data_IF_219901504789
#
_entry.id   IF_219901504789
#
_cell.length_a   1.000
_cell.length_b   1.000
_cell.length_c   1.000
_cell.angle_alpha   90.00
_cell.angle_beta   90.00
_cell.angle_gamma   90.00
#
_symmetry.space_group_name_H-M   'P 1'
#
loop_
_entity.id
_entity.type
_entity.pdbx_description
1 polymer ?
#
# COMPACT_ATOMS: atom_id res chain seq x y z
N UNK A 1 17.18 20.75 -36.69
CA UNK A 1 17.16 20.91 -35.01
C UNK A 1 17.04 19.75 -34.63
N UNK A 2 18.14 19.19 -33.68
CA UNK A 2 18.12 17.51 -32.69
C UNK A 2 16.60 17.85 -32.27
N UNK A 3 15.60 16.69 -32.28
CA UNK A 3 14.45 16.82 -31.57
C UNK A 3 15.09 16.48 -29.98
N UNK A 4 14.75 16.75 -28.88
CA UNK A 4 15.31 16.41 -27.72
C UNK A 4 14.43 15.08 -27.12
N UNK A 5 14.41 14.02 -27.28
CA UNK A 5 14.00 12.68 -27.21
C UNK A 5 13.15 12.96 -25.45
N UNK A 6 12.83 13.26 -25.05
CA UNK A 6 11.71 12.99 -24.00
C UNK A 6 12.70 11.75 -23.65
N UNK A 7 13.14 11.60 -22.45
CA UNK A 7 13.55 10.38 -21.96
C UNK A 7 12.08 9.61 -21.42
N UNK A 8 11.85 8.80 -22.07
CA UNK A 8 10.46 7.67 -21.67
C UNK A 8 10.62 6.95 -20.66
N UNK A 9 9.64 8.18 -19.20
CA UNK A 9 9.46 7.85 -17.90
C UNK A 9 9.26 6.02 -17.85
N UNK A 10 9.65 5.21 -17.24
CA UNK A 10 9.57 3.87 -16.93
C UNK A 10 9.72 3.38 -15.63
N UNK A 11 8.32 2.71 -15.12
CA UNK A 11 8.13 1.92 -13.47
C UNK A 11 8.99 0.58 -13.76
N UNK A 12 10.02 0.22 -12.52
CA UNK A 12 10.44 -0.95 -12.12
C UNK A 12 9.33 -1.92 -11.49
N UNK A 13 9.03 -2.47 -12.54
CA UNK A 13 7.56 -3.22 -12.06
C UNK A 13 8.10 -5.01 -11.55
N UNK A 14 7.48 -5.19 -10.67
CA UNK A 14 7.84 -6.59 -9.55
C UNK A 14 6.87 -7.99 -10.89
N UNK A 15 5.38 -7.33 -10.65
CA UNK A 15 4.61 -8.11 -11.30
C UNK A 15 3.11 -7.16 -11.22
N UNK A 16 2.40 -8.28 -12.30
CA UNK A 16 0.90 -7.37 -12.23
C UNK A 16 -0.39 -8.60 -12.20
N UNK A 17 -1.31 -8.63 -11.28
CA UNK A 17 -2.35 -8.93 -10.75
C UNK A 17 -3.67 -8.70 -11.90
N UNK A 18 -4.20 -9.55 -12.24
CA UNK A 18 -5.41 -8.87 -13.21
C UNK A 18 -7.07 -8.77 -12.69
N UNK A 19 -6.99 -9.72 -11.27
CA UNK A 19 -8.03 -10.04 -10.55
C UNK A 19 -7.77 -9.55 -8.94
N UNK A 20 -7.29 -8.68 -8.85
CA UNK A 20 -7.00 -8.12 -7.03
C UNK A 20 -8.13 -7.87 -6.82
N UNK A 21 -8.66 -8.54 -5.26
CA UNK A 21 -10.08 -8.52 -4.75
C UNK A 21 -9.87 -7.80 -3.06
N UNK A 22 -8.42 -7.22 -2.84
CA UNK A 22 -7.74 -6.99 -1.58
C UNK A 22 -7.64 -5.94 -1.81
N UNK A 23 -7.40 -4.84 -3.21
CA UNK A 23 -6.82 -3.92 -3.04
C UNK A 23 -7.56 -2.76 -3.21
N UNK A 24 -8.76 -2.42 -3.06
CA UNK A 24 -9.32 -1.52 -2.73
C UNK A 24 -10.60 -1.71 -3.45
N UNK A 25 -11.51 -0.87 -3.79
CA UNK A 25 -13.12 -1.39 -4.64
C UNK A 25 -12.83 -2.35 -5.84
N UNK A 26 -14.00 -3.31 -5.98
CA UNK A 26 -14.08 -3.75 -7.09
C UNK A 26 -13.21 -4.53 -7.43
N UNK A 27 -12.79 -5.11 -8.77
CA UNK A 27 -12.10 -5.71 -9.26
C UNK A 27 -10.42 -5.02 -9.71
N UNK A 28 -9.54 -5.03 -9.22
CA UNK A 28 -8.19 -4.25 -9.53
C UNK A 28 -7.08 -5.02 -10.20
N UNK A 29 -6.68 -3.92 -11.05
CA UNK A 29 -5.91 -4.31 -11.95
C UNK A 29 -4.61 -4.07 -11.04
N UNK A 30 -3.64 -4.85 -10.52
CA UNK A 30 -2.94 -4.34 -9.03
C UNK A 30 -1.38 -4.59 -10.37
N UNK A 31 -0.67 -3.56 -9.84
CA UNK A 31 0.97 -3.29 -10.34
C UNK A 31 1.63 -3.56 -9.38
N UNK A 32 2.44 -4.53 -8.94
CA UNK A 32 3.27 -4.80 -8.02
C UNK A 32 4.52 -4.00 -8.42
N UNK A 33 5.09 -2.70 -7.54
CA UNK A 33 6.49 -2.20 -7.97
C UNK A 33 7.40 -2.77 -7.21
N UNK A 34 8.79 -2.78 -7.72
CA UNK A 34 10.04 -3.53 -7.46
C UNK A 34 10.80 -1.78 -6.31
N UNK A 35 11.18 -2.32 -5.66
CA UNK A 35 11.90 -1.38 -4.78
C UNK A 35 11.01 -1.24 -2.79
N UNK A 36 11.41 -1.60 -1.78
CA UNK A 36 11.16 -0.71 -0.82
C UNK A 36 12.52 -0.64 0.37
N UNK A 37 12.59 0.23 0.95
CA UNK A 37 13.42 0.54 1.89
C UNK A 37 13.06 0.24 3.67
N UNK A 38 11.55 -0.56 3.77
CA UNK A 38 10.80 -1.40 5.19
C UNK A 38 11.39 -2.61 4.81
N UNK A 39 11.24 -3.22 6.34
CA UNK A 39 11.71 -4.44 6.38
C UNK A 39 11.24 -4.77 7.40
N UNK A 40 9.11 -5.17 6.46
CA UNK A 40 8.67 -5.42 7.77
C UNK A 40 8.56 -7.31 8.09
N UNK A 41 8.50 -7.33 9.32
CA UNK A 41 8.78 -8.75 10.26
C UNK A 41 7.90 -9.98 9.11
N UNK A 42 6.98 -9.09 8.60
CA UNK A 42 5.84 -10.16 8.04
C UNK A 42 6.02 -9.82 6.50
N UNK A 43 7.01 -9.56 5.95
CA UNK A 43 6.26 -9.05 4.51
C UNK A 43 6.01 -10.10 3.70
N UNK A 44 4.66 -10.19 3.11
CA UNK A 44 4.58 -10.94 1.87
C UNK A 44 5.09 -10.92 0.32
N UNK A 45 5.58 -9.88 0.29
CA UNK A 45 6.74 -9.53 -0.69
C UNK A 45 8.13 -8.84 -0.52
N UNK A 46 8.97 -10.17 0.13
CA UNK A 46 10.32 -10.01 0.50
C UNK A 46 11.49 -9.73 -0.85
N UNK A 47 10.78 -10.04 -1.78
CA UNK A 47 10.97 -10.35 -3.13
C UNK A 47 10.94 -9.08 -3.91
N UNK A 48 10.25 -7.98 -3.40
CA UNK A 48 9.91 -6.39 -3.99
C UNK A 48 11.49 -5.74 -3.18
N UNK A 49 12.05 -5.87 -2.26
CA UNK A 49 12.75 -5.36 -1.31
C UNK A 49 13.63 -4.60 -2.47
N UNK A 50 14.89 -5.41 -3.09
CA UNK A 50 15.57 -4.55 -4.33
C UNK A 50 15.36 -3.63 -4.22
N UNK A 51 16.22 -2.71 -4.91
CA UNK A 51 15.81 -1.04 -5.58
C UNK A 51 16.51 -1.55 -6.88
N UNK A 52 15.94 -1.59 -8.02
CA UNK A 52 16.61 -1.82 -9.28
C UNK A 52 16.17 -3.29 -10.19
N UNK A 53 16.03 -4.13 -9.06
CA UNK A 53 15.73 -5.30 -9.27
C UNK A 53 14.06 -5.63 -10.03
N UNK A 54 13.81 -6.13 -11.31
CA UNK A 54 12.11 -6.12 -11.63
C UNK A 54 12.46 -5.61 -12.90
N UNK A 55 10.93 -5.33 -13.59
CA UNK A 55 11.20 -5.60 -15.35
C UNK A 55 11.41 -4.20 -15.28
N UNK A 56 11.77 -3.36 -16.62
CA UNK A 56 11.38 -2.06 -16.59
C UNK A 56 10.07 -1.98 -17.70
N UNK A 57 9.16 -0.72 -17.18
CA UNK A 57 7.84 -0.99 -18.14
C UNK A 57 7.47 0.45 -18.07
N UNK A 58 7.52 1.15 -19.38
CA UNK A 58 6.34 2.05 -19.74
C UNK A 58 4.97 2.35 -19.25
N UNK A 59 4.11 3.43 -18.48
CA UNK A 59 2.85 3.53 -18.70
C UNK A 59 2.06 2.95 -19.37
N UNK A 60 2.77 3.55 -20.95
CA UNK A 60 1.78 2.86 -21.46
C UNK A 60 1.35 0.98 -21.67
N UNK A 61 2.79 0.21 -21.73
CA UNK A 61 2.48 -1.22 -21.67
C UNK A 61 1.36 -1.21 -20.54
N UNK A 62 1.36 -0.54 -19.21
CA UNK A 62 0.99 -1.10 -18.33
C UNK A 62 -0.53 -0.83 -18.66
N UNK A 63 -0.98 0.25 -19.51
CA UNK A 63 -2.12 0.54 -19.53
C UNK A 63 -2.98 -0.46 -20.83
N UNK A 64 -2.16 -0.59 -21.49
CA UNK A 64 -1.88 -1.62 -23.16
C UNK A 64 -2.65 -3.11 -21.95
N UNK A 65 -1.85 -3.10 -21.12
CA UNK A 65 -2.61 -4.55 -20.35
C UNK A 65 -3.86 -4.66 -19.56
N UNK A 66 -4.03 -3.52 -18.97
CA UNK A 66 -4.66 -3.44 -17.90
C UNK A 66 -6.30 -2.94 -19.17
N UNK A 67 -6.25 -2.73 -19.97
CA UNK A 67 -7.29 -2.86 -21.00
C UNK A 67 -7.62 -4.08 -21.31
N UNK A 68 -7.28 -4.82 -21.41
CA UNK A 68 -6.99 -6.30 -21.37
C UNK A 68 -8.56 -6.59 -20.36
N UNK A 69 -8.55 -6.52 -19.35
CA UNK A 69 -10.02 -6.23 -18.19
C UNK A 69 -10.48 -5.58 -17.81
N UNK A 70 -10.77 -4.21 -18.34
CA UNK A 70 -11.29 -3.15 -18.68
C UNK A 70 -12.98 -3.45 -18.43
N UNK A 71 -13.57 -4.29 -19.16
CA UNK A 71 -15.09 -5.09 -18.84
C UNK A 71 -14.67 -5.56 -17.68
N UNK A 72 -14.53 -6.03 -17.13
CA UNK A 72 -14.45 -6.71 -15.70
C UNK A 72 -14.15 -5.44 -14.28
N UNK A 73 -13.21 -4.46 -14.48
CA UNK A 73 -12.90 -3.40 -13.94
C UNK A 73 -14.11 -2.90 -13.70
N UNK A 74 -14.51 -2.26 -14.91
CA UNK A 74 -15.69 -1.37 -14.90
C UNK A 74 -17.14 -2.08 -14.63
N UNK A 75 -17.24 -3.02 -14.87
CA UNK A 75 -18.50 -4.23 -14.40
C UNK A 75 -18.59 -4.23 -12.83
N UNK A 76 -17.45 -3.47 -12.33
CA UNK A 76 -17.49 -4.13 -10.97
C UNK A 76 -16.91 -2.63 -9.89
N UNK A 77 -17.12 -1.58 -10.87
CA UNK A 77 -16.85 -0.35 -10.19
C UNK A 77 -15.28 -0.24 -9.51
N UNK A 78 -14.67 -1.00 -10.10
CA UNK A 78 -13.01 -1.29 -9.89
C UNK A 78 -12.01 0.08 -10.60
N UNK A 79 -10.83 -0.73 -11.02
CA UNK A 79 -9.85 0.71 -11.13
C UNK A 79 -8.47 -0.34 -11.23
N UNK A 80 -7.27 0.28 -11.34
CA UNK A 80 -6.04 0.01 -10.85
C UNK A 80 -5.50 0.66 -9.96
N UNK A 81 -4.54 -0.61 -8.92
CA UNK A 81 -3.95 -0.38 -7.82
C UNK A 81 -2.31 -0.48 -8.26
N UNK A 82 -1.27 0.80 -7.48
CA UNK A 82 -0.15 0.37 -7.31
C UNK A 82 0.01 0.23 -6.46
N UNK A 83 0.71 -0.77 -5.82
CA UNK A 83 1.27 -1.83 -4.54
C UNK A 83 2.80 -2.17 -4.47
N UNK A 84 3.26 -3.41 -4.50
CA UNK A 84 4.47 -4.18 -4.18
C UNK A 84 5.08 -4.29 -3.24
N UNK A 85 6.46 -3.53 -3.21
CA UNK A 85 7.14 -2.98 -2.68
C UNK A 85 6.52 -1.76 -2.09
N UNK A 86 7.29 0.08 -2.18
CA UNK A 86 6.91 1.12 -1.62
C UNK A 86 6.58 1.86 -2.96
N UNK A 87 5.51 2.31 -3.15
CA UNK A 87 4.74 3.04 -4.57
C UNK A 87 5.69 4.29 -4.55
N UNK A 88 5.85 4.82 -3.36
CA UNK A 88 5.97 6.39 -3.37
C UNK A 88 7.63 6.20 -3.51
N UNK A 89 8.54 5.25 -3.77
CA UNK A 89 9.87 5.45 -4.56
C UNK A 89 9.75 6.10 -5.94
N UNK A 90 8.28 5.96 -6.62
CA UNK A 90 8.50 5.92 -7.94
C UNK A 90 7.60 6.82 -8.39
N UNK A 91 7.26 7.60 -7.54
CA UNK A 91 6.47 8.73 -7.99
C UNK A 91 6.30 9.66 -9.94
N UNK A 92 7.49 10.06 -10.02
CA UNK A 92 7.19 10.37 -11.67
C UNK A 92 6.61 9.27 -12.22
N UNK A 93 6.53 7.85 -12.54
CA UNK A 93 5.84 7.01 -13.55
C UNK A 93 4.85 6.63 -12.82
N UNK A 94 4.44 6.62 -11.31
CA UNK A 94 2.68 7.10 -10.82
C UNK A 94 1.90 7.76 -11.63
N UNK A 95 2.79 9.35 -11.63
CA UNK A 95 2.45 10.83 -12.24
C UNK A 95 1.54 10.42 -13.56
N UNK A 96 2.60 9.59 -14.53
CA UNK A 96 2.42 9.45 -15.81
C UNK A 96 1.33 8.40 -15.87
N UNK A 97 1.67 7.30 -15.00
CA UNK A 97 0.50 5.96 -15.15
C UNK A 97 -1.16 6.77 -15.34
N UNK A 98 -0.82 6.99 -13.28
CA UNK A 98 -2.15 7.54 -12.99
C UNK A 98 -2.68 8.69 -14.48
N UNK A 99 -2.36 9.64 -14.98
CA UNK A 99 -2.59 10.68 -16.12
C UNK A 99 -3.54 9.67 -17.28
N UNK A 100 -2.81 8.83 -17.69
CA UNK A 100 -2.92 8.08 -18.89
C UNK A 100 -4.55 7.18 -18.16
N UNK A 101 -4.79 6.50 -17.17
CA UNK A 101 -5.52 6.48 -16.64
C UNK A 101 -7.05 7.15 -16.38
N UNK A 102 -6.73 8.41 -15.65
CA UNK A 102 -7.52 9.45 -15.37
C UNK A 102 -8.03 9.93 -17.17
N UNK A 103 -6.99 9.93 -18.05
CA UNK A 103 -7.68 10.17 -19.87
C UNK A 103 -8.68 9.20 -19.92
N UNK A 104 -8.97 8.04 -19.69
CA UNK A 104 -9.51 6.66 -20.24
C UNK A 104 -10.70 6.50 -18.99
N UNK A 105 -10.94 7.44 -17.98
CA UNK A 105 -12.16 7.50 -16.65
C UNK A 105 -11.97 6.12 -15.98
N UNK A 106 -10.40 5.70 -15.57
CA UNK A 106 -9.81 4.37 -14.96
C UNK A 106 -9.69 4.68 -13.40
N UNK A 107 -10.68 4.55 -12.64
CA UNK A 107 -10.08 4.61 -10.45
C UNK A 107 -8.83 4.34 -10.74
N UNK A 108 -8.01 5.55 -9.80
CA UNK A 108 -6.68 4.75 -9.57
C UNK A 108 -6.69 4.74 -7.86
N UNK A 109 -5.72 4.28 -7.48
CA UNK A 109 -5.56 3.47 -5.88
C UNK A 109 -4.04 3.59 -5.93
N UNK A 110 -3.11 4.05 -4.95
CA UNK A 110 -2.20 3.37 -4.31
C UNK A 110 -2.22 2.95 -2.90
N UNK A 111 -1.61 2.26 -2.71
CA UNK A 111 -1.35 0.87 -1.21
C UNK A 111 0.26 0.90 -1.01
N UNK A 112 0.54 1.77 0.03
CA UNK A 112 1.73 2.65 0.65
C UNK A 112 1.29 1.80 2.33
N UNK A 113 2.57 1.78 2.63
CA UNK A 113 3.39 1.84 3.88
C UNK A 113 4.15 2.78 4.37
N UNK A 114 4.06 4.11 3.67
CA UNK A 114 4.99 5.34 3.37
C UNK A 114 6.47 5.40 3.76
N UNK A 115 7.02 4.24 3.63
CA UNK A 115 8.24 3.97 3.85
C UNK A 115 9.01 4.76 2.85
N UNK A 116 8.65 5.71 1.96
CA UNK A 116 9.62 6.96 1.69
C UNK A 116 8.87 8.32 1.78
N UNK A 117 9.19 9.01 2.51
CA UNK A 117 8.63 10.49 2.36
C UNK A 117 9.11 11.30 1.27
N UNK A 118 7.62 11.57 0.22
CA UNK A 118 8.63 12.75 -0.86
C UNK A 118 8.49 14.46 -0.29
N UNK A 119 9.65 14.74 -0.45
CA UNK A 119 10.31 15.65 -0.62
C UNK A 119 9.98 16.97 -1.40
N UNK A 120 9.21 16.65 -2.58
CA UNK A 120 9.30 17.46 -3.58
C UNK A 120 7.15 17.82 -3.24
N UNK A 121 7.14 18.49 -2.38
CA UNK A 121 5.87 19.11 -2.59
C UNK A 121 5.20 19.70 -3.86
N UNK A 122 5.64 19.95 -5.06
CA UNK A 122 4.66 19.74 -6.37
C UNK A 122 4.70 18.47 -7.16
N UNK A 123 5.76 17.35 -7.02
CA UNK A 123 5.28 16.23 -7.21
C UNK A 123 4.31 15.40 -6.59
N UNK A 124 4.15 15.66 -5.23
CA UNK A 124 3.32 15.41 -4.41
C UNK A 124 1.85 16.06 -4.18
N UNK A 125 1.55 16.83 -4.61
CA UNK A 125 0.69 17.68 -5.27
C UNK A 125 0.12 16.67 -6.48
N UNK A 126 0.65 17.07 -7.69
CA UNK A 126 0.20 16.55 -8.73
C UNK A 126 0.32 14.80 -8.65
N UNK A 127 0.47 13.72 -7.82
CA UNK A 127 0.03 12.63 -6.97
C UNK A 127 -1.07 12.73 -6.85
N UNK A 128 -1.33 13.31 -5.31
CA UNK A 128 -2.63 13.37 -4.77
C UNK A 128 -3.77 14.27 -6.06
N UNK A 129 -3.64 15.09 -6.76
CA UNK A 129 -4.67 15.04 -7.80
C UNK A 129 -5.19 13.84 -9.03
N UNK A 130 -3.95 13.30 -9.25
CA UNK A 130 -4.30 12.04 -9.95
C UNK A 130 -5.21 10.89 -9.17
N UNK A 131 -4.66 10.80 -8.01
CA UNK A 131 -5.23 9.72 -7.18
C UNK A 131 -6.42 9.68 -6.53
N UNK A 132 -7.56 8.73 -6.49
CA UNK A 132 -9.06 8.84 -6.06
C UNK A 132 -8.77 8.31 -4.83
N UNK A 133 -7.82 7.27 -4.43
CA UNK A 133 -8.29 6.62 -3.58
C UNK A 133 -6.60 6.46 -2.55
N UNK A 134 -6.15 6.84 -1.33
CA UNK A 134 -5.13 5.61 -0.95
C UNK A 134 -5.12 4.72 0.02
N UNK A 135 -4.32 3.77 0.54
CA UNK A 135 -4.68 2.57 0.95
C UNK A 135 -3.52 2.84 1.82
N UNK A 136 -3.87 3.21 3.30
CA UNK A 136 -2.37 3.52 4.15
C UNK A 136 -2.36 2.08 4.99
N UNK A 137 -0.82 1.54 5.23
CA UNK A 137 -0.72 0.66 5.83
C UNK A 137 -0.72 1.45 7.68
N UNK A 138 -0.84 1.00 8.38
CA UNK A 138 -0.39 1.26 10.30
C UNK A 138 0.05 0.16 10.56
N UNK A 139 1.22 0.31 10.67
CA UNK A 139 1.78 -1.32 11.41
C UNK A 139 1.43 -1.75 12.44
N UNK A 140 1.73 -0.61 13.43
CA UNK A 140 1.61 -0.54 14.77
C UNK A 140 1.36 1.07 15.10
N UNK A 141 0.70 1.45 16.68
CA UNK A 141 0.42 2.70 16.98
C UNK A 141 1.45 3.14 17.68
N UNK A 142 2.04 2.60 17.97
CA UNK A 142 3.30 2.64 19.19
C UNK A 142 4.81 2.78 18.01
N UNK A 143 5.56 3.91 18.37
CA UNK A 143 6.39 4.20 17.67
C UNK A 143 7.36 3.28 17.55
N UNK A 144 8.00 2.81 18.60
CA UNK A 144 9.11 2.06 18.52
C UNK A 144 8.67 0.11 18.42
N UNK A 145 7.64 -0.16 18.69
CA UNK A 145 6.60 -1.20 18.06
C UNK A 145 6.96 -0.98 16.44
N UNK A 146 6.73 -0.05 15.77
CA UNK A 146 6.39 -0.20 14.37
C UNK A 146 7.53 -0.08 14.11
N UNK A 147 8.88 0.52 14.61
CA UNK A 147 10.40 0.73 14.33
C UNK A 147 10.69 -0.53 14.40
N UNK A 148 10.29 -1.43 15.34
CA UNK A 148 10.98 -2.56 15.59
C UNK A 148 9.68 -3.46 13.98
N UNK A 149 8.59 -3.05 14.20
CA UNK A 149 8.28 -4.45 12.83
C UNK A 149 8.44 -3.93 11.63
N UNK A 150 8.71 -2.56 10.79
CA UNK A 150 9.00 -2.46 9.76
C UNK A 150 10.57 -1.54 9.46
N UNK A 151 11.36 -1.19 10.52
CA UNK A 151 12.52 -0.13 10.46
C UNK A 151 12.52 0.89 10.40
N UNK A 152 11.09 1.48 9.88
CA UNK A 152 10.76 3.06 9.78
C UNK A 152 10.10 3.67 10.80
N UNK A 153 9.83 4.75 10.83
CA UNK A 153 9.40 5.74 11.69
C UNK A 153 8.01 5.58 11.87
N UNK A 154 6.84 5.48 12.82
CA UNK A 154 5.41 5.86 12.39
C UNK A 154 5.09 6.92 11.75
N UNK A 155 6.31 8.14 12.73
CA UNK A 155 6.07 9.64 12.25
C UNK A 155 5.74 9.57 10.66
N UNK A 156 6.65 9.16 9.97
CA UNK A 156 6.65 9.43 8.56
C UNK A 156 4.83 9.09 7.81
N UNK A 157 4.07 7.79 8.17
CA UNK A 157 2.61 7.65 8.04
C UNK A 157 1.90 8.70 8.31
N UNK A 158 1.91 8.88 9.87
CA UNK A 158 1.40 9.92 10.53
C UNK A 158 1.07 11.55 9.65
N UNK A 159 2.44 11.91 9.15
CA UNK A 159 2.46 12.76 8.63
C UNK A 159 1.74 12.77 7.10
N UNK A 160 2.28 11.77 6.39
CA UNK A 160 1.01 11.79 5.32
C UNK A 160 0.06 11.28 5.06
N UNK A 161 -0.58 10.96 6.49
CA UNK A 161 -2.38 10.94 6.77
C UNK A 161 -2.43 12.39 6.91
N UNK A 162 -2.11 13.45 7.56
CA UNK A 162 -2.45 14.80 7.38
C UNK A 162 -2.18 15.64 6.08
N UNK A 163 -1.42 15.10 5.18
CA UNK A 163 -1.46 15.67 4.39
C UNK A 163 -2.53 15.29 3.19
N UNK A 164 -2.72 13.87 3.48
CA UNK A 164 -4.00 13.63 2.92
C UNK A 164 -5.86 14.11 3.18
N UNK A 165 -5.80 14.80 4.83
CA UNK A 165 -6.69 15.44 5.93
C UNK A 165 -6.84 16.42 5.00
N UNK A 166 -5.34 17.63 5.15
CA UNK A 166 -5.82 18.74 4.94
C UNK A 166 -5.61 18.76 3.07
N UNK A 167 -5.63 17.97 2.24
CA UNK A 167 -5.93 17.75 0.88
C UNK A 167 -7.27 17.55 0.33
N UNK A 168 -8.18 16.79 1.97
CA UNK A 168 -9.77 16.03 1.88
C UNK A 168 -9.52 14.95 0.75
N UNK A 169 -8.38 14.02 0.84
CA UNK A 169 -8.47 12.82 0.42
C UNK A 169 -9.04 11.73 0.48
N UNK A 170 -9.81 11.00 -0.19
CA UNK A 170 -10.13 9.69 0.35
C UNK A 170 -9.28 8.93 0.30
N UNK A 171 -9.49 8.02 1.53
CA UNK A 171 -8.52 7.07 2.09
C UNK A 171 -9.02 6.10 2.57
N UNK A 172 -8.24 5.02 2.71
CA UNK A 172 -8.47 3.17 3.60
C UNK A 172 -7.33 3.54 5.08
N UNK A 173 -7.80 2.32 5.74
CA UNK A 173 -6.41 2.34 7.13
C UNK A 173 -6.52 1.09 6.80
N UNK A 174 -5.18 0.34 6.95
CA UNK A 174 -5.14 -1.17 6.95
C UNK A 174 -4.25 -1.34 8.41
N UNK A 175 -4.68 -2.66 8.70
CA UNK A 175 -4.14 -2.94 10.17
C UNK A 175 -3.68 -4.15 10.11
N UNK A 176 -2.59 -4.97 10.00
CA UNK A 176 -2.48 -6.18 9.89
C UNK A 176 -2.11 -6.79 11.35
N UNK A 177 -3.13 -7.75 11.79
CA UNK A 177 -3.61 -8.03 13.34
C UNK A 177 -2.26 -9.24 13.04
N UNK A 178 -1.45 -9.03 14.04
CA UNK A 178 -0.07 -9.99 14.40
C UNK A 178 -0.59 -10.90 15.86
N UNK A 179 -0.96 -11.77 16.19
CA UNK A 179 -1.27 -12.35 17.44
C UNK A 179 -0.13 -11.86 18.82
N UNK A 180 0.33 -11.76 19.78
CA UNK A 180 1.49 -11.60 20.65
C UNK A 180 1.72 -10.37 19.93
N UNK A 181 1.79 -9.66 19.11
CA UNK A 181 2.64 -8.53 18.18
C UNK A 181 2.71 -7.13 18.65
N UNK A 182 1.25 -7.35 18.33
CA UNK A 182 0.42 -5.69 17.89
C UNK A 182 -1.02 -5.86 18.07
N UNK A 183 -1.13 -7.02 18.89
CA UNK A 183 -2.87 -7.12 19.20
C UNK A 183 -3.23 -6.89 20.65
N UNK A 184 -2.36 -5.76 21.19
CA UNK A 184 -2.83 -5.87 23.15
C UNK A 184 -3.73 -5.30 22.92
N UNK A 185 -4.88 -5.38 24.02
CA UNK A 185 -6.27 -4.14 24.19
C UNK A 185 -5.93 -2.86 24.24
N UNK A 186 -4.76 -2.32 24.72
CA UNK A 186 -4.07 -0.70 24.76
C UNK A 186 -4.14 -0.68 23.31
N UNK A 187 -3.01 -1.40 22.88
CA UNK A 187 -2.89 -0.50 21.18
C UNK A 187 -4.11 -0.94 20.70
N UNK A 188 -4.92 -1.75 20.54
CA UNK A 188 -6.04 -1.98 19.57
C UNK A 188 -6.93 -0.68 20.28
N UNK A 189 -7.34 -0.43 21.26
CA UNK A 189 -7.65 1.02 21.83
C UNK A 189 -7.44 1.87 21.40
N UNK A 190 -6.15 2.48 21.70
CA UNK A 190 -5.34 3.71 20.76
C UNK A 190 -5.86 3.47 19.52
N UNK A 191 -5.55 2.68 18.58
CA UNK A 191 -5.70 2.82 17.32
C UNK A 191 -6.90 2.38 16.93
N UNK A 192 -8.21 2.30 17.57
CA UNK A 192 -9.34 2.72 17.59
C UNK A 192 -9.74 4.62 17.71
N UNK A 193 -8.89 4.97 18.60
CA UNK A 193 -9.30 6.71 19.30
C UNK A 193 -8.62 7.34 18.06
N UNK A 194 -7.62 6.97 17.61
CA UNK A 194 -6.36 7.35 16.38
C UNK A 194 -7.36 7.22 14.78
N UNK A 195 -8.09 6.23 14.65
CA UNK A 195 -8.35 6.17 13.43
C UNK A 195 -10.10 6.52 13.57
N UNK A 196 -10.23 7.05 14.81
CA UNK A 196 -12.12 7.84 14.39
C UNK A 196 -11.65 9.69 14.40
N UNK A 197 -10.25 9.75 14.86
CA UNK A 197 -10.17 11.47 14.55
C UNK A 197 -10.00 11.67 13.20
N UNK A 198 -9.36 10.57 12.60
CA UNK A 198 -9.38 10.84 10.45
C UNK A 198 -11.05 10.96 10.21
N UNK A 199 -10.78 12.29 9.58
CA UNK A 199 -12.17 13.08 8.93
C UNK A 199 -12.30 12.41 7.40
N UNK A 200 -11.38 11.89 6.61
CA UNK A 200 -11.20 11.58 5.35
C UNK A 200 -11.00 9.86 5.02
N UNK A 201 -10.65 9.14 6.42
CA UNK A 201 -10.80 7.96 6.09
C UNK A 201 -12.05 6.93 5.63
N UNK A 202 -12.46 6.59 5.11
CA UNK A 202 -13.70 6.36 4.35
C UNK A 202 -13.39 4.83 4.79
N UNK A 203 -12.39 3.95 4.84
CA UNK A 203 -12.91 2.70 5.35
C UNK A 203 -11.46 2.06 6.13
N UNK A 204 -11.52 1.17 7.44
CA UNK A 204 -11.05 0.73 7.87
C UNK A 204 -10.70 -0.83 8.26
N UNK A 205 -9.59 -1.58 8.08
CA UNK A 205 -9.54 -2.92 7.77
C UNK A 205 -8.38 -3.78 8.49
N UNK A 206 -8.67 -4.44 9.69
CA UNK A 206 -8.12 -5.53 9.80
C UNK A 206 -7.93 -6.50 9.12
N UNK A 207 -6.67 -6.93 8.44
CA UNK A 207 -5.87 -8.14 7.44
C UNK A 207 -5.70 -9.14 8.67
N UNK A 208 -5.85 -10.14 8.39
CA UNK A 208 -5.11 -11.19 9.19
C UNK A 208 -3.82 -11.60 9.17
N UNK A 209 -3.06 -11.56 10.29
CA UNK A 209 -1.62 -12.18 9.99
C UNK A 209 -1.36 -13.60 9.24
N UNK A 210 -1.13 -13.97 8.20
CA UNK A 210 -0.38 -15.70 7.98
C UNK A 210 0.67 -15.30 7.16
N UNK A 211 0.95 -16.53 6.73
CA UNK A 211 2.51 -17.10 6.94
C UNK A 211 2.25 -17.66 4.80
N UNK A 212 1.71 -17.12 3.97
CA UNK A 212 1.78 -17.57 2.72
C UNK A 212 3.07 -16.75 2.21
N UNK A 213 3.60 -15.93 2.18
CA UNK A 213 4.59 -15.20 1.74
C UNK A 213 6.46 -16.28 2.42
N UNK A 214 5.92 -17.06 3.59
CA UNK A 214 7.15 -17.62 3.55
C UNK A 214 8.21 -17.73 2.99
N UNK A 215 7.72 -18.87 2.40
CA UNK A 215 8.19 -19.39 1.03
C UNK A 215 9.22 -18.63 0.40
N UNK A 216 8.91 -17.19 0.04
CA UNK A 216 10.00 -16.41 -0.66
C UNK A 216 10.90 -15.92 0.12
N UNK A 217 11.03 -15.76 1.18
CA UNK A 217 11.79 -15.76 2.85
C UNK A 217 12.62 -16.96 2.42
N UNK A 218 12.46 -17.81 2.28
CA UNK A 218 13.08 -19.20 2.08
C UNK A 218 14.30 -19.22 0.61
N UNK A 219 13.58 -18.88 0.15
CA UNK A 219 14.36 -18.84 -1.35
C UNK A 219 15.22 -17.43 -1.68
N UNK A 220 14.80 -16.83 -0.65
CA UNK A 220 15.77 -15.36 -0.88
C UNK A 220 16.73 -15.31 0.23
N UNK A 221 16.67 -17.13 0.48
CA UNK A 221 18.27 -17.01 2.01
C UNK A 221 17.97 -16.41 3.06
N UNK A 222 16.61 -16.05 3.32
CA UNK A 222 16.17 -14.59 4.39
C UNK A 222 15.96 -15.28 5.64
N UNK A 223 15.92 -15.18 7.02
CA UNK A 223 15.36 -16.13 8.09
C UNK A 223 13.84 -14.70 8.48
N UNK A 224 13.05 -16.18 8.11
CA UNK A 224 11.90 -15.49 8.99
C UNK A 224 11.55 -15.19 10.35
N UNK A 225 11.48 -14.01 10.99
CA UNK A 225 11.45 -13.62 11.79
C UNK A 225 10.34 -14.09 12.79
N UNK A 226 9.15 -14.48 12.28
CA UNK A 226 7.64 -14.69 13.03
C UNK A 226 7.38 -16.39 12.40
N UNK A 227 8.57 -16.99 12.37
CA UNK A 227 8.16 -18.34 12.71
C UNK A 227 7.48 -19.08 13.75
N UNK A 228 7.78 -18.45 15.21
CA UNK A 228 6.62 -19.30 16.14
C UNK A 228 5.42 -18.53 16.37
N UNK A 229 5.22 -17.52 15.73
CA UNK A 229 4.03 -16.80 15.53
C UNK A 229 2.44 -17.58 14.97
N UNK A 230 1.73 -17.70 15.63
CA UNK A 230 0.43 -18.16 15.31
C UNK A 230 -0.37 -17.39 13.98
N UNK A 231 -0.74 -18.05 13.14
CA UNK A 231 -1.60 -16.83 12.09
C UNK A 231 -3.45 -16.55 12.96
N UNK A 232 -3.41 -15.20 12.74
CA UNK A 232 -4.74 -14.41 12.62
C UNK A 232 -5.88 -15.54 12.79
N UNK A 233 -6.64 -16.03 13.70
CA UNK A 233 -8.09 -16.49 13.57
C UNK A 233 -8.96 -15.50 13.30
N UNK A 234 -10.37 -15.73 12.28
CA UNK A 234 -11.58 -14.63 13.25
C UNK A 234 -12.20 -14.54 14.11
N UNK A 235 -11.35 -15.40 15.15
CA UNK A 235 -11.90 -14.84 16.72
C UNK A 235 -10.78 -13.92 17.03
N UNK A 236 -9.33 -13.76 16.92
CA UNK A 236 -8.52 -12.60 16.79
C UNK A 236 -9.05 -11.17 16.39
N UNK A 237 -9.37 -11.28 15.17
CA UNK A 237 -9.79 -10.33 14.30
C UNK A 237 -11.13 -9.66 14.75
N UNK A 238 -12.68 -10.82 15.20
CA UNK A 238 -13.53 -10.28 16.20
C UNK A 238 -13.34 -9.42 17.09
N UNK A 239 -12.52 -9.82 18.22
CA UNK A 239 -11.84 -9.48 19.20
C UNK A 239 -11.09 -7.91 19.18
N UNK A 240 -10.87 -7.87 18.01
CA UNK A 240 -10.05 -6.64 17.50
C UNK A 240 -11.04 -5.27 17.10
N UNK A 241 -11.65 -5.89 16.36
CA UNK A 241 -13.01 -5.28 16.02
C UNK A 241 -13.74 -4.30 17.16
N UNK A 242 -14.25 -5.34 17.67
CA UNK A 242 -14.47 -5.06 19.62
C UNK A 242 -14.03 -4.21 19.71
N UNK A 243 -12.65 -4.62 20.02
CA UNK A 243 -11.74 -3.52 21.34
C UNK A 243 -11.74 -1.78 20.56
N UNK A 244 -11.67 -1.59 19.16
CA UNK A 244 -11.48 -0.91 18.31
C UNK A 244 -12.83 -0.08 18.59
N UNK A 245 -14.07 -0.51 19.12
CA UNK A 245 -15.57 0.03 18.88
C UNK A 245 -15.88 0.81 20.36
N UNK A 246 -14.61 0.03 21.79
CA UNK A 246 -14.94 0.52 22.81
C UNK A 246 -14.09 1.82 23.65
N UNK A 247 -13.55 2.43 22.88
CA UNK A 247 -13.28 3.94 22.79
C UNK A 247 -14.20 4.83 21.98
N UNK A 248 -15.00 4.34 22.64
CA UNK A 248 -16.13 6.06 23.14
C UNK A 248 -15.48 6.91 23.97
#
# INVERSE_FOLDING_TARGET
MRACKSKKITGNIHSLETFGTHEGPGIRFVVFLQGCSGRCLYCQNPDTWEEGAGKAMSAGEIVTSLEKCLPYIRSSQGGITISGGEPLLQMDFLCELFRLCKDKGIHTAIDTSVFYRPRDKLKLAKLLSLTDLFIVDIKAVDEQLHKRITSKSLEQVMEFIAELEDNKKQYWVRYVLVPGLNDSERDLKKLGKLVRSFRHCVNFEFLPYHTLGKHKWEHLGLTYLLKDIKVATAKDIKRAQRLKRLTS
#
